data_IF_085951372760
#
_entry.id   IF_085951372760
#
_cell.length_a   1.000
_cell.length_b   1.000
_cell.length_c   1.000
_cell.angle_alpha   90.00
_cell.angle_beta   90.00
_cell.angle_gamma   90.00
#
_symmetry.space_group_name_H-M   'P 1'
#
loop_
_entity.id
_entity.type
_entity.pdbx_description
1 polymer ?
#
# COMPACT_ATOMS: atom_id res chain seq x y z
N UNK A 1 48.71 -55.46 -35.97
CA UNK A 1 48.49 -53.44 -35.62
C UNK A 1 47.07 -53.85 -35.72
N UNK A 2 46.28 -53.28 -34.59
CA UNK A 2 44.73 -52.86 -34.34
C UNK A 2 44.77 -52.55 -32.70
N UNK A 3 44.80 -51.44 -32.20
CA UNK A 3 44.44 -50.77 -31.05
C UNK A 3 43.14 -50.98 -30.64
N UNK A 4 43.02 -51.52 -29.55
CA UNK A 4 41.97 -51.72 -28.42
C UNK A 4 41.11 -50.09 -27.81
N UNK A 5 39.81 -49.83 -28.42
CA UNK A 5 39.56 -48.61 -28.16
C UNK A 5 38.17 -48.64 -26.86
N UNK A 6 38.69 -49.16 -26.06
CA UNK A 6 37.44 -48.99 -25.17
C UNK A 6 37.36 -47.27 -24.73
N UNK A 7 35.89 -47.30 -24.94
CA UNK A 7 35.06 -46.05 -24.72
C UNK A 7 34.91 -45.21 -23.27
N UNK A 8 36.11 -44.98 -22.36
CA UNK A 8 35.51 -44.73 -21.19
C UNK A 8 34.53 -43.31 -21.19
N UNK A 9 33.57 -43.77 -20.72
CA UNK A 9 32.51 -42.16 -20.40
C UNK A 9 33.39 -41.53 -19.41
N UNK A 10 33.59 -40.36 -19.33
CA UNK A 10 34.01 -39.77 -18.20
C UNK A 10 32.58 -38.63 -17.96
N UNK A 11 32.27 -39.64 -16.58
CA UNK A 11 31.19 -38.53 -15.95
C UNK A 11 32.12 -37.24 -15.23
N UNK A 12 32.37 -36.17 -15.73
CA UNK A 12 32.04 -35.16 -15.57
C UNK A 12 31.55 -34.25 -14.00
N UNK A 13 31.88 -34.79 -12.23
CA UNK A 13 31.53 -34.55 -11.49
C UNK A 13 31.76 -32.53 -11.86
N UNK A 14 31.39 -31.91 -11.40
CA UNK A 14 31.45 -30.81 -11.37
C UNK A 14 30.58 -30.83 -9.73
N UNK A 15 31.80 -30.55 -8.88
CA UNK A 15 31.10 -30.11 -7.63
C UNK A 15 31.22 -29.02 -7.49
N UNK A 16 30.38 -28.65 -7.03
CA UNK A 16 30.08 -27.24 -6.66
C UNK A 16 30.57 -26.87 -5.31
N UNK A 17 31.74 -26.02 -5.01
CA UNK A 17 32.14 -26.05 -4.01
C UNK A 17 31.19 -24.61 -3.69
N UNK A 18 30.83 -25.10 -2.50
CA UNK A 18 30.07 -24.44 -1.45
C UNK A 18 30.64 -23.15 -0.95
N UNK A 19 30.75 -22.08 -1.38
CA UNK A 19 31.67 -20.81 -1.23
C UNK A 19 31.26 -21.06 0.69
N UNK A 20 32.70 -20.40 1.05
CA UNK A 20 32.46 -20.33 2.52
C UNK A 20 31.52 -19.50 3.14
N UNK A 21 31.00 -19.66 4.28
CA UNK A 21 29.82 -19.07 4.96
C UNK A 21 30.59 -18.02 5.41
N UNK A 22 30.02 -16.55 5.10
CA UNK A 22 30.91 -15.44 5.23
C UNK A 22 31.30 -15.20 7.41
N UNK A 23 32.59 -15.47 6.94
CA UNK A 23 33.20 -15.33 8.55
C UNK A 23 32.90 -14.40 8.82
N UNK A 24 32.27 -14.40 10.36
CA UNK A 24 31.90 -13.01 11.06
C UNK A 24 33.11 -11.96 11.19
N UNK A 25 32.98 -11.17 10.68
CA UNK A 25 33.87 -9.93 11.06
C UNK A 25 33.18 -8.79 11.98
N UNK A 26 33.90 -8.67 12.97
CA UNK A 26 33.94 -8.10 13.77
C UNK A 26 33.92 -6.87 14.46
N UNK A 27 33.48 -5.55 12.91
CA UNK A 27 33.36 -4.47 12.33
C UNK A 27 31.80 -4.68 12.14
N UNK A 28 31.10 -5.51 11.52
CA UNK A 28 29.75 -5.48 10.63
C UNK A 28 28.96 -4.60 11.75
N UNK A 29 28.27 -3.56 11.48
CA UNK A 29 27.17 -3.39 12.25
C UNK A 29 25.77 -4.05 12.72
N UNK A 30 25.96 -4.49 13.88
CA UNK A 30 24.85 -5.43 14.12
C UNK A 30 23.33 -4.79 14.13
N UNK A 31 22.67 -5.74 13.50
CA UNK A 31 21.35 -4.96 12.20
C UNK A 31 20.94 -4.89 13.93
N UNK A 32 20.19 -2.93 13.82
CA UNK A 32 19.60 -2.42 14.33
C UNK A 32 17.72 -3.37 14.21
N UNK A 33 17.41 -3.24 15.66
CA UNK A 33 16.45 -4.24 15.48
C UNK A 33 15.43 -3.49 15.00
N UNK A 34 15.02 -3.75 13.61
CA UNK A 34 14.05 -2.81 12.89
C UNK A 34 12.57 -2.23 13.72
N UNK A 35 12.57 -1.19 14.32
CA UNK A 35 11.60 -0.48 15.07
C UNK A 35 10.18 -1.23 14.59
N UNK A 36 9.37 -2.29 15.80
CA UNK A 36 8.17 -2.53 15.19
C UNK A 36 7.44 -1.55 14.39
N UNK A 37 6.63 -1.87 13.93
CA UNK A 37 5.96 -0.56 13.13
C UNK A 37 5.03 -0.41 13.61
N UNK A 38 4.67 0.84 14.25
CA UNK A 38 3.68 1.45 14.93
C UNK A 38 2.00 1.42 14.22
N UNK A 39 1.13 1.20 14.94
CA UNK A 39 -0.37 0.86 14.17
C UNK A 39 -0.58 2.31 14.65
N UNK A 40 -1.15 2.93 13.18
CA UNK A 40 -1.47 4.81 13.79
C UNK A 40 -2.83 4.91 12.89
N UNK A 41 -3.33 3.81 12.35
CA UNK A 41 -4.54 3.14 11.87
C UNK A 41 -4.97 2.16 11.78
N UNK A 42 -6.48 1.39 12.20
CA UNK A 42 -7.41 0.23 12.17
C UNK A 42 -8.07 0.41 10.94
N UNK A 43 -8.14 -0.19 9.75
CA UNK A 43 -9.07 -0.25 8.56
C UNK A 43 -9.65 -1.35 8.55
N UNK A 44 -10.70 -2.08 7.75
CA UNK A 44 -11.33 -3.29 7.59
C UNK A 44 -11.25 -3.58 6.10
N UNK A 45 -10.58 -4.51 5.45
CA UNK A 45 -10.23 -5.25 4.35
C UNK A 45 -11.78 -5.15 3.69
N UNK A 46 -11.60 -4.86 2.53
CA UNK A 46 -12.35 -5.03 1.17
C UNK A 46 -12.27 -5.91 0.76
N UNK A 47 -13.37 -7.06 -0.12
CA UNK A 47 -13.57 -8.07 -0.74
C UNK A 47 -12.39 -7.92 -2.15
N UNK A 48 -11.38 -8.54 -2.22
CA UNK A 48 -10.24 -8.71 -3.21
C UNK A 48 -8.92 -7.57 -2.77
N UNK A 49 -8.93 -6.82 -1.55
CA UNK A 49 -7.57 -6.53 -1.37
C UNK A 49 -6.21 -7.30 -1.30
N UNK A 50 -5.30 -7.11 -1.45
CA UNK A 50 -3.96 -7.47 -1.34
C UNK A 50 -3.39 -6.84 -0.57
N UNK A 51 -1.80 -7.65 0.14
CA UNK A 51 -1.14 -6.64 0.51
C UNK A 51 -0.34 -4.91 0.15
N UNK A 52 -0.48 -5.83 -1.45
CA UNK A 52 -0.04 -4.56 -1.95
C UNK A 52 -0.76 -3.57 -2.80
N UNK A 53 -2.29 -4.16 -2.66
CA UNK A 53 -3.30 -2.93 -3.14
C UNK A 53 -3.71 -2.30 -2.17
N UNK A 54 -3.69 -2.77 -0.78
CA UNK A 54 -3.82 -1.64 0.46
C UNK A 54 -2.24 -0.96 0.53
N UNK A 55 -1.07 -0.98 0.44
CA UNK A 55 0.12 -0.66 0.70
C UNK A 55 0.15 0.89 -0.90
N UNK A 56 -0.51 0.08 -2.01
CA UNK A 56 -0.46 1.22 -2.80
C UNK A 56 -1.47 2.29 -2.42
N UNK A 57 -2.61 2.04 -1.84
CA UNK A 57 -4.02 3.01 -1.49
C UNK A 57 -3.16 4.10 -0.35
N UNK A 58 -2.36 3.80 0.10
CA UNK A 58 -1.43 4.30 1.74
C UNK A 58 -0.09 4.63 0.85
N UNK A 59 0.05 4.50 -0.12
CA UNK A 59 1.87 5.41 -0.75
C UNK A 59 2.76 4.59 -0.15
N UNK A 60 2.56 3.34 0.39
CA UNK A 60 3.76 2.29 0.96
C UNK A 60 3.51 1.24 0.12
N UNK A 61 4.89 -0.10 0.72
CA UNK A 61 4.53 -1.40 -0.27
C UNK A 61 4.06 -2.27 0.30
N UNK A 62 3.64 -3.59 -0.17
CA UNK A 62 2.65 -4.50 0.47
C UNK A 62 3.75 -5.06 1.85
N UNK A 63 5.39 -5.24 1.07
CA UNK A 63 5.73 -5.23 2.43
C UNK A 63 5.83 -4.67 3.65
N UNK A 64 5.33 -3.52 3.56
CA UNK A 64 5.17 -2.47 4.90
C UNK A 64 3.92 -3.13 5.46
N UNK A 65 3.44 -3.50 4.52
CA UNK A 65 1.33 -3.87 5.44
C UNK A 65 1.37 -5.29 6.39
N UNK A 66 2.24 -5.95 5.43
CA UNK A 66 2.42 -7.38 5.70
C UNK A 66 3.79 -7.23 7.23
N UNK A 67 4.59 -6.73 7.00
CA UNK A 67 5.39 -6.39 8.64
C UNK A 67 4.67 -5.96 9.74
N UNK A 68 3.68 -5.47 9.62
CA UNK A 68 2.50 -4.75 10.20
C UNK A 68 1.54 -5.27 10.83
N UNK A 69 1.29 -6.55 9.80
CA UNK A 69 0.11 -7.70 9.82
C UNK A 69 0.71 -9.32 9.86
N UNK A 70 1.40 -9.59 10.44
CA UNK A 70 2.28 -11.02 10.57
C UNK A 70 1.36 -11.86 10.30
N UNK A 71 -0.33 -11.77 10.51
CA UNK A 71 -1.14 -12.56 10.46
C UNK A 71 -1.86 -12.95 8.85
N UNK A 72 -1.92 -12.19 8.16
CA UNK A 72 -2.31 -12.17 6.93
C UNK A 72 -1.75 -12.86 6.12
N UNK A 73 -2.63 -13.45 5.47
CA UNK A 73 -1.97 -13.88 4.03
C UNK A 73 -2.37 -13.24 3.15
N UNK A 74 -1.42 -12.82 2.44
CA UNK A 74 -1.12 -11.09 0.88
C UNK A 74 -2.19 -11.76 -0.16
N UNK A 75 -2.57 -13.48 -0.53
CA UNK A 75 -2.95 -13.76 -1.48
C UNK A 75 -4.26 -13.87 -1.55
N UNK A 76 -4.68 -13.28 -0.01
CA UNK A 76 -6.11 -14.44 0.58
C UNK A 76 -6.64 -13.13 1.46
N UNK A 77 -6.81 -11.85 1.84
CA UNK A 77 -7.57 -11.08 2.62
C UNK A 77 -9.13 -11.17 2.25
N UNK A 78 -9.81 -11.82 3.71
CA UNK A 78 -10.74 -12.02 3.54
C UNK A 78 -11.15 -10.29 3.86
N UNK A 79 -12.89 -10.15 2.96
CA UNK A 79 -13.86 -8.80 3.54
C UNK A 79 -13.76 -9.03 5.33
N UNK A 80 -13.48 -7.49 5.95
CA UNK A 80 -13.97 -7.53 7.00
C UNK A 80 -12.47 -7.41 7.91
N UNK A 81 -11.79 -7.95 7.52
CA UNK A 81 -10.27 -8.56 8.08
C UNK A 81 -9.82 -7.25 8.72
N UNK A 82 -9.66 -6.97 9.92
CA UNK A 82 -9.15 -6.41 10.67
C UNK A 82 -7.32 -5.57 10.24
N UNK A 83 -6.90 -4.57 9.21
CA UNK A 83 -5.60 -4.42 9.35
C UNK A 83 -5.25 -2.78 10.12
N UNK A 84 -3.92 -3.20 10.05
CA UNK A 84 -3.28 -2.16 10.79
C UNK A 84 -2.13 -1.27 9.67
N UNK A 85 -2.32 -0.15 9.45
CA UNK A 85 -1.77 0.83 8.20
C UNK A 85 -0.65 0.93 9.63
N UNK A 86 0.86 0.91 9.50
CA UNK A 86 1.74 1.36 10.23
C UNK A 86 2.06 2.76 10.01
N UNK A 87 2.82 3.48 11.06
CA UNK A 87 3.31 4.70 10.64
C UNK A 87 4.65 3.87 10.15
N UNK A 88 4.92 4.31 9.03
CA UNK A 88 6.79 4.16 8.36
C UNK A 88 7.52 5.10 8.38
N UNK A 89 8.33 4.61 9.24
CA UNK A 89 9.62 5.07 10.06
C UNK A 89 10.62 4.61 9.17
N UNK A 90 10.86 4.19 7.25
CA UNK A 90 11.68 3.95 6.87
C UNK A 90 12.35 5.17 6.28
N UNK A 91 13.58 4.62 6.21
CA UNK A 91 14.50 5.85 5.90
C UNK A 91 14.69 6.46 4.41
N UNK A 92 14.80 7.93 4.59
CA UNK A 92 13.77 8.79 3.72
C UNK A 92 13.72 8.42 2.45
N UNK A 93 12.33 8.12 2.50
CA UNK A 93 11.84 7.86 0.86
C UNK A 93 11.12 9.43 0.45
N UNK A 94 12.01 9.78 -0.56
CA UNK A 94 11.13 11.43 -0.64
C UNK A 94 9.91 11.71 -0.36
N UNK A 95 9.92 12.75 0.38
CA UNK A 95 8.93 13.56 0.78
C UNK A 95 7.58 12.91 0.03
N UNK A 96 6.73 11.72 0.28
CA UNK A 96 5.53 11.93 0.09
C UNK A 96 4.71 13.27 0.07
N UNK A 97 4.61 13.85 -1.19
CA UNK A 97 4.23 15.34 -1.08
C UNK A 97 2.77 15.25 -0.27
N UNK A 98 2.52 15.61 0.96
CA UNK A 98 0.92 15.75 1.51
C UNK A 98 0.68 17.38 1.61
N UNK A 99 -0.16 17.61 0.98
CA UNK A 99 -0.59 19.03 0.79
C UNK A 99 -0.98 19.87 2.07
N UNK A 100 -0.99 20.73 2.35
CA UNK A 100 -0.84 21.39 3.08
C UNK A 100 -2.25 21.17 3.87
N UNK A 101 -3.02 21.00 4.84
CA UNK A 101 -3.88 21.17 5.46
C UNK A 101 -4.69 19.20 5.49
N UNK A 102 -3.69 18.53 4.54
CA UNK A 102 -3.99 17.00 4.71
C UNK A 102 -3.27 16.37 6.02
N UNK A 103 -3.24 15.47 6.28
CA UNK A 103 -3.05 14.29 7.32
C UNK A 103 -2.01 13.57 6.34
N UNK A 104 -2.76 12.58 5.56
CA UNK A 104 -2.15 12.09 4.29
C UNK A 104 -2.42 12.26 3.54
N UNK A 105 -2.40 11.32 2.40
CA UNK A 105 -2.99 10.74 0.74
C UNK A 105 -3.46 9.96 0.77
N UNK A 106 -4.46 9.41 0.45
CA UNK A 106 -4.89 8.12 -0.15
C UNK A 106 -5.62 8.18 -1.76
N UNK A 107 -5.06 6.52 -2.38
CA UNK A 107 -5.46 6.80 -3.71
C UNK A 107 -6.34 6.28 -4.09
N UNK A 108 -7.02 6.16 -4.54
CA UNK A 108 -8.73 4.71 -5.13
C UNK A 108 -8.03 4.39 -5.88
N UNK A 109 -8.34 2.86 -5.13
CA UNK A 109 -7.74 1.70 -6.20
C UNK A 109 -9.14 0.49 -6.31
N UNK A 110 -10.19 1.27 -6.14
CA UNK A 110 -11.09 0.08 -6.50
C UNK A 110 -12.35 1.21 -7.00
N UNK A 111 -12.90 -0.05 -7.78
CA UNK A 111 -14.02 0.62 -9.02
C UNK A 111 -15.18 1.06 -7.96
N UNK A 112 -16.05 2.14 -7.64
CA UNK A 112 -17.62 2.40 -6.93
C UNK A 112 -16.51 2.53 -5.32
N UNK A 113 -15.64 3.15 -5.06
CA UNK A 113 -15.32 3.66 -4.40
C UNK A 113 -15.94 5.00 -4.18
N UNK A 114 -16.30 5.54 -3.16
CA UNK A 114 -17.04 7.05 -3.06
C UNK A 114 -16.54 7.36 -2.00
N UNK A 115 -17.11 8.88 -1.51
CA UNK A 115 -16.62 9.58 -0.82
C UNK A 115 -17.07 8.95 0.68
N UNK A 116 -18.26 8.55 0.93
CA UNK A 116 -18.84 7.89 1.80
C UNK A 116 -18.22 6.55 2.69
N UNK A 117 -17.95 5.48 1.53
CA UNK A 117 -17.40 4.33 1.75
C UNK A 117 -15.67 4.38 2.17
N UNK A 118 -14.95 5.51 1.35
CA UNK A 118 -14.02 5.94 1.78
C UNK A 118 -13.64 5.84 3.02
N UNK A 119 -14.38 7.13 3.65
CA UNK A 119 -14.54 7.97 4.69
C UNK A 119 -15.05 6.60 5.91
N UNK A 120 -16.11 6.57 5.56
CA UNK A 120 -16.28 5.22 7.03
C UNK A 120 -15.39 4.50 7.11
N UNK A 121 -14.54 4.00 5.75
CA UNK A 121 -13.47 3.04 6.00
C UNK A 121 -12.32 3.81 6.59
N UNK A 122 -11.83 4.85 6.71
CA UNK A 122 -10.91 5.49 7.14
C UNK A 122 -11.53 6.59 8.62
N UNK A 123 -12.42 6.32 8.97
CA UNK A 123 -12.88 7.08 10.20
C UNK A 123 -12.95 9.06 9.77
N UNK A 124 -13.34 8.51 8.73
CA UNK A 124 -13.27 10.54 8.55
C UNK A 124 -14.97 10.56 7.62
N UNK A 125 -15.88 11.66 7.96
CA UNK A 125 -17.05 11.87 6.86
C UNK A 125 -16.70 11.76 5.39
N UNK A 126 -17.67 11.35 4.85
CA UNK A 126 -17.63 11.75 3.20
C UNK A 126 -18.07 13.11 2.81
N UNK A 127 -18.60 14.11 4.01
CA UNK A 127 -18.58 15.85 3.80
C UNK A 127 -17.49 15.94 3.80
N UNK A 128 -16.46 15.35 4.89
CA UNK A 128 -15.12 16.16 5.06
C UNK A 128 -13.95 15.48 4.04
N UNK A 129 -13.86 14.41 3.51
CA UNK A 129 -13.40 14.11 2.15
C UNK A 129 -13.75 15.07 1.06
N UNK A 130 -14.69 15.46 0.72
CA UNK A 130 -15.29 16.35 -0.20
C UNK A 130 -14.93 17.49 -0.13
N UNK A 131 -14.89 18.03 1.09
CA UNK A 131 -14.43 19.45 1.53
C UNK A 131 -12.98 19.16 1.61
N UNK A 132 -12.47 18.49 1.44
CA UNK A 132 -10.76 18.30 1.79
C UNK A 132 -10.44 18.22 0.12
N UNK A 133 -11.22 17.87 -0.56
CA UNK A 133 -11.13 17.38 -2.04
C UNK A 133 -12.19 18.48 -2.81
N UNK A 134 -12.25 19.81 -2.88
CA UNK A 134 -13.30 20.00 -3.72
C UNK A 134 -14.09 19.82 -5.28
N UNK A 135 -12.35 19.26 -5.96
CA UNK A 135 -12.74 18.75 -7.43
C UNK A 135 -13.04 17.60 -7.20
N UNK A 136 -13.41 16.10 -6.59
CA UNK A 136 -14.22 15.47 -6.58
C UNK A 136 -15.59 15.72 -6.68
N UNK A 137 -16.00 14.35 -7.76
CA UNK A 137 -17.25 13.50 -8.09
C UNK A 137 -17.66 12.42 -7.02
N UNK A 138 -17.52 12.96 -6.12
CA UNK A 138 -18.25 11.41 -4.83
C UNK A 138 -18.85 10.13 -5.60
N UNK A 139 -19.64 10.51 -6.70
CA UNK A 139 -20.29 9.38 -7.44
C UNK A 139 -19.37 8.89 -8.80
N UNK A 140 -18.35 9.53 -8.66
CA UNK A 140 -17.90 9.18 -9.83
C UNK A 140 -16.56 8.76 -10.00
N UNK A 141 -15.60 8.50 -9.00
CA UNK A 141 -14.01 8.79 -8.21
C UNK A 141 -13.21 7.78 -9.64
N UNK A 142 -12.44 8.44 -10.13
CA UNK A 142 -11.69 7.73 -10.98
C UNK A 142 -10.45 6.90 -9.93
N UNK A 143 -9.75 6.01 -10.75
CA UNK A 143 -8.93 5.36 -10.16
C UNK A 143 -7.43 5.63 -10.50
N UNK A 144 -6.83 5.74 -9.37
CA UNK A 144 -5.33 6.41 -8.81
C UNK A 144 -5.56 7.69 -8.88
N UNK A 145 -6.73 8.10 -8.39
CA UNK A 145 -6.54 9.77 -7.91
C UNK A 145 -6.52 9.38 -6.18
N UNK A 146 -5.41 10.45 -6.19
CA UNK A 146 -4.98 10.93 -4.67
C UNK A 146 -5.93 12.04 -4.46
N UNK A 147 -6.22 11.61 -3.30
CA UNK A 147 -7.17 12.33 -2.14
C UNK A 147 -6.44 12.79 -0.56
N UNK A 148 -6.54 13.59 -0.23
CA UNK A 148 -6.26 14.55 0.55
C UNK A 148 -6.98 14.30 1.60
N UNK A 149 -6.69 13.25 2.76
CA UNK A 149 -7.48 12.90 3.76
C UNK A 149 -7.22 13.55 4.76
N UNK A 150 -8.64 14.67 5.67
CA UNK A 150 -7.76 15.03 7.10
C UNK A 150 -7.87 14.69 7.88
N UNK A 151 -7.72 15.28 9.04
CA UNK A 151 -7.66 14.79 10.18
C UNK A 151 -8.82 14.50 10.96
N UNK A 152 -9.51 13.85 11.43
CA UNK A 152 -10.76 12.99 12.01
C UNK A 152 -11.21 14.62 12.93
N UNK A 153 -12.57 14.40 12.51
CA UNK A 153 -12.88 15.58 13.67
C UNK A 153 -12.51 17.21 13.18
N UNK A 154 -12.18 17.31 12.34
CA UNK A 154 -11.58 18.43 11.60
C UNK A 154 -13.18 19.14 11.19
N UNK A 155 -14.04 19.72 12.11
CA UNK A 155 -15.12 20.66 11.97
C UNK A 155 -15.17 21.50 10.63
N UNK A 156 -14.95 21.30 9.76
CA UNK A 156 -14.85 22.29 8.61
C UNK A 156 -16.35 22.97 8.79
N UNK A 157 -17.01 24.43 8.64
CA UNK A 157 -17.99 25.32 8.91
C UNK A 157 -18.85 24.65 7.76
N UNK A 158 -19.85 24.13 8.25
CA UNK A 158 -20.97 23.63 7.86
C UNK A 158 -21.09 24.07 6.19
N UNK A 159 -20.64 23.87 5.21
CA UNK A 159 -20.83 24.56 3.62
C UNK A 159 -22.25 23.82 3.72
N UNK A 160 -23.19 25.13 3.82
CA UNK A 160 -24.71 24.91 3.00
C UNK A 160 -24.60 23.77 2.14
N UNK A 161 -25.63 23.06 1.70
CA UNK A 161 -25.77 21.90 0.74
C UNK A 161 -25.18 22.59 -0.40
N UNK A 162 -24.56 22.12 -1.46
CA UNK A 162 -23.99 22.66 -2.04
C UNK A 162 -25.02 22.44 -3.38
N UNK A 163 -25.76 23.56 -4.11
CA UNK A 163 -26.54 23.60 -5.02
C UNK A 163 -26.47 22.01 -5.93
N UNK A 164 -27.41 21.33 -5.84
CA UNK A 164 -27.13 20.07 -6.96
C UNK A 164 -26.98 20.86 -8.28
N UNK A 165 -26.43 21.12 -8.76
CA UNK A 165 -25.87 21.47 -10.11
C UNK A 165 -26.08 20.24 -11.36
N UNK A 166 -27.43 20.78 -12.22
CA UNK A 166 -27.19 19.75 -13.28
C UNK A 166 -26.43 18.82 -14.17
N UNK A 167 -26.65 17.72 -14.30
CA UNK A 167 -24.97 17.25 -14.78
C UNK A 167 -25.31 18.03 -16.17
N UNK A 168 -24.37 18.53 -16.55
CA UNK A 168 -24.09 18.79 -18.19
C UNK A 168 -24.17 17.97 -18.94
N UNK A 169 -24.58 17.72 -19.80
CA UNK A 169 -24.67 16.57 -21.05
C UNK A 169 -23.10 16.14 -21.61
N UNK A 170 -22.67 15.26 -21.66
CA UNK A 170 -21.11 14.57 -21.84
C UNK A 170 -21.20 15.32 -22.97
N UNK A 171 -20.12 16.03 -23.82
CA UNK A 171 -20.11 16.22 -24.99
C UNK A 171 -19.67 14.88 -25.87
N UNK A 172 -20.48 14.93 -26.78
CA UNK A 172 -20.28 13.72 -27.98
C UNK A 172 -19.21 14.05 -28.99
N UNK A 173 -18.77 12.83 -28.62
CA UNK A 173 -17.27 12.76 -29.45
C UNK A 173 -17.88 12.20 -31.23
#
# INVERSE_FOLDING_TARGET
MALTLISILTLVSTAVVAAPLPQNDPGAPTPVPLPTPTCIMNLKSVAGETCDSIGQGWGMTGADILAANTFLDCANIWAGTPICIPAIVSEPISPVYVPPGCAWTYIVTHEGETCDTIGSRLGVSGAELLAANSFLNCQDMWLNTNLCIPNPGSTVPDVPDAPVIPTAPKCAR
#
